data_IF_304508974955
#
_entry.id   IF_304508974955
#
_cell.length_a   1.000
_cell.length_b   1.000
_cell.length_c   1.000
_cell.angle_alpha   90.00
_cell.angle_beta   90.00
_cell.angle_gamma   90.00
#
_symmetry.space_group_name_H-M   'P 1'
#
loop_
_entity.id
_entity.type
_entity.pdbx_description
1 polymer ?
#
# COMPACT_ATOMS: atom_id res chain seq x y z
N UNK A 1 58.92 22.28 -30.70
CA UNK A 1 58.25 22.56 -31.99
C UNK A 1 56.84 21.74 -31.73
N UNK A 2 57.02 20.10 -31.66
CA UNK A 2 56.16 19.02 -31.52
C UNK A 2 54.67 19.29 -30.80
N UNK A 3 54.84 19.82 -29.43
CA UNK A 3 54.16 19.86 -28.56
C UNK A 3 52.98 20.96 -29.35
N UNK A 4 53.40 22.03 -29.69
CA UNK A 4 52.23 22.71 -30.56
C UNK A 4 51.48 22.20 -31.23
N UNK A 5 51.87 20.94 -32.49
CA UNK A 5 51.71 20.83 -33.17
C UNK A 5 50.31 19.09 -32.64
N UNK A 6 50.90 19.06 -31.42
CA UNK A 6 49.98 18.09 -30.58
C UNK A 6 48.87 19.01 -29.99
N UNK A 7 48.99 19.95 -29.51
CA UNK A 7 47.85 20.78 -29.13
C UNK A 7 46.44 21.43 -30.24
N UNK A 8 47.64 21.88 -31.28
CA UNK A 8 46.57 22.14 -32.29
C UNK A 8 45.45 21.05 -33.28
N UNK A 9 46.37 19.87 -32.95
CA UNK A 9 45.58 18.60 -33.15
C UNK A 9 44.41 18.18 -33.00
N UNK A 10 43.99 18.51 -31.16
CA UNK A 10 43.56 18.39 -30.16
C UNK A 10 42.33 19.28 -30.34
N UNK A 11 42.78 20.71 -30.42
CA UNK A 11 41.74 21.17 -30.82
C UNK A 11 41.48 21.39 -32.04
N UNK A 12 41.73 20.87 -32.58
CA UNK A 12 40.92 21.18 -34.46
C UNK A 12 40.04 19.29 -34.54
N UNK A 13 40.44 18.52 -33.25
CA UNK A 13 39.35 17.42 -33.17
C UNK A 13 38.04 17.91 -32.72
N UNK A 14 38.73 18.83 -31.17
CA UNK A 14 37.37 19.25 -30.58
C UNK A 14 36.56 19.87 -31.38
N UNK A 15 36.89 21.04 -32.01
CA UNK A 15 36.21 21.76 -32.92
C UNK A 15 35.35 21.21 -33.94
N UNK A 16 36.15 19.93 -34.84
CA UNK A 16 34.67 19.17 -35.70
C UNK A 16 33.48 18.33 -34.64
N UNK A 17 34.29 17.83 -33.29
CA UNK A 17 33.10 17.10 -32.87
C UNK A 17 32.29 18.11 -32.34
N UNK A 18 32.27 19.16 -31.56
CA UNK A 18 31.24 20.31 -31.42
C UNK A 18 30.33 20.71 -32.66
N UNK A 19 31.23 21.01 -33.46
CA UNK A 19 30.56 21.30 -34.69
C UNK A 19 29.72 20.22 -35.67
N UNK A 20 30.19 19.08 -35.32
CA UNK A 20 29.17 18.09 -36.09
C UNK A 20 27.97 17.84 -35.10
N UNK A 21 27.87 17.91 -33.36
CA UNK A 21 26.97 17.78 -32.71
C UNK A 21 26.34 18.77 -33.00
N UNK A 22 26.64 20.65 -32.96
CA UNK A 22 25.43 21.42 -33.41
C UNK A 22 25.03 21.58 -34.53
N UNK A 23 25.59 20.83 -35.60
CA UNK A 23 25.12 20.72 -37.19
C UNK A 23 24.00 19.29 -36.93
N UNK A 24 23.89 18.21 -36.27
CA UNK A 24 23.18 17.00 -35.82
C UNK A 24 21.89 18.00 -35.08
N UNK A 25 22.07 18.75 -33.92
CA UNK A 25 21.16 19.43 -33.37
C UNK A 25 20.28 20.43 -34.30
N UNK A 26 21.02 20.66 -35.54
CA UNK A 26 20.07 21.98 -36.46
C UNK A 26 19.55 20.76 -37.19
N UNK A 27 19.55 19.66 -37.79
CA UNK A 27 19.61 18.77 -38.96
C UNK A 27 18.38 17.82 -38.25
N UNK A 28 18.38 17.29 -36.97
CA UNK A 28 17.28 16.54 -35.90
C UNK A 28 16.90 17.60 -35.56
N UNK A 29 15.33 18.02 -35.81
CA UNK A 29 14.49 18.27 -34.92
C UNK A 29 13.76 17.48 -34.26
N UNK A 30 14.01 17.08 -32.97
CA UNK A 30 13.36 16.46 -32.08
C UNK A 30 11.95 16.80 -31.33
N UNK A 31 10.99 16.63 -32.44
CA UNK A 31 9.86 16.95 -32.02
C UNK A 31 9.50 16.24 -30.24
N UNK A 32 10.15 17.01 -29.76
CA UNK A 32 9.49 16.58 -27.92
C UNK A 32 8.13 16.59 -28.15
N UNK A 33 6.91 15.41 -28.21
CA UNK A 33 5.59 15.64 -27.51
C UNK A 33 5.44 16.23 -26.54
N UNK A 34 4.91 17.79 -26.19
CA UNK A 34 4.40 18.35 -24.92
C UNK A 34 3.55 17.16 -23.97
N UNK A 35 3.04 16.43 -24.02
CA UNK A 35 2.25 15.08 -24.05
C UNK A 35 2.65 13.67 -24.06
N UNK A 36 2.86 13.25 -22.93
CA UNK A 36 3.66 11.67 -23.17
C UNK A 36 2.43 10.57 -23.64
N UNK A 37 2.62 10.06 -24.87
CA UNK A 37 1.10 9.28 -25.40
C UNK A 37 1.06 7.87 -24.61
N UNK A 38 1.25 7.82 -23.72
CA UNK A 38 1.01 7.17 -22.37
C UNK A 38 1.25 7.61 -21.18
N UNK A 39 -0.11 8.14 -20.62
CA UNK A 39 0.30 8.78 -18.78
C UNK A 39 0.69 7.81 -17.92
N UNK A 40 1.68 7.68 -16.91
CA UNK A 40 2.13 6.63 -15.92
C UNK A 40 1.84 7.99 -14.97
N UNK A 41 1.48 8.33 -13.60
CA UNK A 41 1.19 9.43 -12.74
C UNK A 41 2.45 8.55 -11.58
N UNK A 42 3.81 8.32 -12.57
CA UNK A 42 4.84 8.98 -11.53
C UNK A 42 5.12 10.14 -11.43
N UNK A 43 4.34 10.60 -10.01
CA UNK A 43 4.43 12.00 -9.75
C UNK A 43 5.91 12.19 -8.71
N UNK A 44 6.69 13.06 -9.33
CA UNK A 44 7.58 13.97 -8.69
C UNK A 44 8.17 14.78 -10.15
N UNK A 45 8.51 16.34 -9.92
CA UNK A 45 8.83 16.86 -10.71
C UNK A 45 9.98 18.39 -10.86
N UNK A 46 9.86 18.70 -9.14
CA UNK A 46 10.32 19.60 -9.06
C UNK A 46 9.68 20.96 -8.73
N UNK A 47 8.95 21.34 -7.93
CA UNK A 47 7.97 22.35 -7.51
C UNK A 47 8.47 22.73 -6.09
N UNK A 48 9.32 24.19 -5.66
CA UNK A 48 9.31 24.60 -4.22
C UNK A 48 8.23 24.03 -3.55
N UNK A 49 8.84 24.80 -2.25
CA UNK A 49 7.59 23.95 -0.54
C UNK A 49 6.28 24.44 -0.80
N UNK A 50 5.38 24.53 -1.78
CA UNK A 50 3.98 24.40 -1.79
C UNK A 50 3.67 24.22 -0.63
N UNK A 51 3.29 24.31 0.55
CA UNK A 51 2.57 23.62 1.54
C UNK A 51 1.51 23.36 0.99
N UNK A 52 1.57 22.00 1.03
CA UNK A 52 0.46 21.02 0.61
C UNK A 52 -0.57 20.86 1.19
N UNK A 53 -1.98 21.47 1.49
CA UNK A 53 -2.49 21.67 1.92
C UNK A 53 -2.84 20.69 1.75
N UNK A 54 -3.47 19.81 2.46
CA UNK A 54 -4.04 18.30 2.25
C UNK A 54 -5.49 18.48 2.18
N UNK A 55 -5.54 17.59 0.79
CA UNK A 55 -6.63 17.92 -0.06
C UNK A 55 -7.46 16.80 0.79
N UNK A 56 -8.46 16.97 1.71
CA UNK A 56 -9.11 16.45 2.47
C UNK A 56 -9.65 14.95 1.88
N UNK A 57 -9.45 13.52 2.71
CA UNK A 57 -10.02 12.69 1.51
C UNK A 57 -11.58 12.79 2.53
N UNK A 58 -12.70 12.38 1.08
CA UNK A 58 -13.87 12.31 1.58
C UNK A 58 -14.23 11.15 2.79
N UNK A 59 -15.06 11.55 3.59
CA UNK A 59 -15.54 11.11 5.06
C UNK A 59 -15.44 9.43 4.69
N UNK A 60 -15.15 7.87 4.82
CA UNK A 60 -14.91 6.88 4.22
C UNK A 60 -16.17 6.04 4.45
N UNK A 61 -17.16 6.70 5.93
CA UNK A 61 -18.25 6.29 6.17
C UNK A 61 -19.61 5.91 4.92
N UNK A 62 -19.22 6.89 4.53
CA UNK A 62 -20.22 7.52 3.44
C UNK A 62 -19.78 6.61 1.80
N UNK A 63 -18.52 5.55 1.56
CA UNK A 63 -18.74 5.48 1.12
C UNK A 63 -18.41 3.70 0.90
N UNK A 64 -18.17 3.19 2.28
CA UNK A 64 -18.46 1.97 3.16
C UNK A 64 -19.92 1.63 2.40
N UNK A 65 -20.55 2.39 2.95
CA UNK A 65 -22.24 1.91 2.87
C UNK A 65 -22.92 1.83 0.98
N UNK A 66 -22.00 2.03 0.23
CA UNK A 66 -21.76 1.46 -0.96
C UNK A 66 -20.52 0.66 -1.64
N UNK A 67 -19.62 0.05 -1.06
CA UNK A 67 -19.11 -0.59 -1.06
C UNK A 67 -18.98 -1.85 -1.24
N UNK A 68 -18.19 -2.63 -2.63
CA UNK A 68 -18.93 -3.78 -2.89
C UNK A 68 -17.18 -4.86 -2.32
N UNK A 69 -16.94 -5.67 -1.09
CA UNK A 69 -15.85 -6.57 -1.01
C UNK A 69 -15.63 -7.69 -2.05
N UNK A 70 -16.39 -7.93 -3.35
CA UNK A 70 -15.87 -8.64 -4.01
C UNK A 70 -15.01 -7.64 -5.37
N UNK A 71 -15.27 -6.91 -5.38
CA UNK A 71 -14.15 -5.63 -5.84
C UNK A 71 -13.19 -5.15 -5.34
N UNK A 72 -13.35 -5.51 -3.98
CA UNK A 72 -12.04 -5.06 -3.03
C UNK A 72 -11.49 -6.20 -3.05
N UNK A 73 -11.98 -7.78 -3.11
CA UNK A 73 -10.76 -8.89 -3.36
C UNK A 73 -10.15 -9.06 -4.38
N UNK A 74 -10.53 -8.56 -5.68
CA UNK A 74 -9.78 -8.37 -6.58
C UNK A 74 -8.99 -7.14 -6.44
N UNK A 75 -8.90 -6.34 -6.04
CA UNK A 75 -8.01 -5.36 -5.95
C UNK A 75 -7.08 -5.81 -4.68
N UNK A 76 -7.48 -6.07 -3.94
CA UNK A 76 -6.24 -7.01 -2.45
C UNK A 76 -5.60 -7.21 -3.07
N UNK A 77 -5.66 -8.50 -4.04
CA UNK A 77 -4.96 -9.39 -4.58
C UNK A 77 -3.55 -8.50 -5.07
N UNK A 78 -3.08 -6.87 -5.60
CA UNK A 78 -1.68 -6.65 -4.94
C UNK A 78 -1.62 -6.61 -3.72
N UNK A 79 -2.27 -6.92 -2.72
CA UNK A 79 -1.61 -7.08 -1.80
C UNK A 79 -0.56 -8.31 -0.93
N UNK A 80 -1.45 -9.54 -1.91
CA UNK A 80 -0.77 -10.57 -2.10
C UNK A 80 0.32 -10.88 -1.92
N UNK A 81 1.13 -10.33 -3.02
CA UNK A 81 2.29 -10.17 -2.97
C UNK A 81 3.37 -9.41 -2.04
N UNK A 82 2.75 -9.27 -0.89
CA UNK A 82 3.70 -8.12 0.26
C UNK A 82 3.08 -9.12 1.62
N UNK A 83 1.86 -9.19 1.66
CA UNK A 83 0.84 -9.61 2.50
C UNK A 83 0.14 -11.30 2.44
N UNK A 84 -0.03 -11.89 3.54
CA UNK A 84 -1.38 -12.89 3.87
C UNK A 84 -2.68 -12.48 4.82
N UNK A 85 -3.34 -12.87 3.63
CA UNK A 85 -4.91 -12.32 4.07
C UNK A 85 -5.82 -13.60 4.42
N UNK A 86 -5.22 -14.49 4.90
CA UNK A 86 -5.76 -15.84 5.12
C UNK A 86 -5.77 -16.14 6.94
N UNK A 87 -6.35 -16.25 7.66
CA UNK A 87 -6.29 -16.71 8.73
C UNK A 87 -5.30 -17.09 9.80
N UNK A 88 -4.26 -17.87 8.78
CA UNK A 88 -2.54 -18.14 9.36
C UNK A 88 -2.22 -17.03 9.89
N UNK A 89 -2.38 -15.94 9.80
CA UNK A 89 -1.52 -14.28 9.85
C UNK A 89 -0.14 -14.78 9.94
N UNK A 90 0.47 -15.48 8.84
CA UNK A 90 1.88 -15.51 8.50
C UNK A 90 2.30 -14.06 7.86
N UNK A 91 3.55 -14.06 8.73
CA UNK A 91 4.43 -12.59 8.03
C UNK A 91 5.00 -12.96 6.98
N UNK A 92 5.56 -12.14 5.99
CA UNK A 92 6.07 -12.32 5.01
C UNK A 92 6.81 -10.30 4.87
N UNK A 93 6.93 -9.97 3.50
CA UNK A 93 7.57 -8.58 3.65
C UNK A 93 6.62 -7.44 4.17
N UNK A 94 5.47 -7.86 4.31
CA UNK A 94 4.99 -7.20 5.62
C UNK A 94 3.79 -8.27 6.51
N UNK A 95 3.18 -7.62 7.28
CA UNK A 95 2.37 -8.49 8.18
C UNK A 95 1.34 -9.12 7.71
N UNK A 96 0.81 -10.12 8.41
CA UNK A 96 -0.81 -10.93 8.34
C UNK A 96 -1.75 -9.79 8.32
N UNK A 97 -2.71 -9.64 7.54
CA UNK A 97 -3.78 -8.63 7.23
C UNK A 97 -4.82 -9.15 7.65
N UNK A 98 -5.00 -10.33 8.54
CA UNK A 98 -6.48 -10.60 8.94
C UNK A 98 -6.48 -10.34 10.21
N UNK A 99 -7.99 -10.00 10.51
CA UNK A 99 -8.45 -9.24 11.76
C UNK A 99 -7.43 -7.26 11.51
N UNK A 100 -6.73 -7.17 10.29
CA UNK A 100 -6.19 -5.37 10.06
C UNK A 100 -7.46 -4.46 10.78
N UNK A 101 -8.71 -4.43 10.62
CA UNK A 101 -9.36 -3.32 10.82
C UNK A 101 -10.30 -3.65 12.15
N UNK A 102 -9.95 -2.04 12.83
CA UNK A 102 -9.66 -1.93 14.56
C UNK A 102 -8.70 -2.84 15.00
N UNK A 103 -7.48 -2.98 14.51
CA UNK A 103 -6.49 -3.96 15.34
C UNK A 103 -5.27 -2.70 15.72
N UNK A 104 -4.62 -2.76 16.57
CA UNK A 104 -3.70 -2.12 16.82
C UNK A 104 -2.53 -1.41 15.80
N UNK A 105 -2.06 -0.33 15.49
CA UNK A 105 -1.20 -0.10 15.21
C UNK A 105 0.29 -0.38 15.44
N UNK A 106 1.58 -0.97 14.14
CA UNK A 106 2.65 -1.59 14.17
C UNK A 106 2.28 -2.94 15.78
N UNK A 107 1.29 -3.43 15.66
CA UNK A 107 0.94 -4.91 16.63
C UNK A 107 1.14 -5.86 16.59
N UNK A 108 1.20 -6.46 15.11
CA UNK A 108 1.19 -7.51 14.25
C UNK A 108 2.33 -8.28 14.89
N UNK A 109 2.44 -9.83 15.68
CA UNK A 109 3.17 -10.76 16.30
C UNK A 109 4.29 -10.76 15.31
N UNK A 110 5.38 -11.13 15.76
CA UNK A 110 6.90 -11.42 15.27
C UNK A 110 7.15 -10.23 13.97
N UNK A 111 6.27 -9.33 13.91
CA UNK A 111 6.70 -8.98 12.83
C UNK A 111 7.62 -7.52 12.67
N UNK A 112 8.47 -7.05 12.49
CA UNK A 112 9.50 -6.09 12.40
C UNK A 112 9.16 -4.32 11.97
N UNK A 113 8.50 -3.79 12.21
CA UNK A 113 7.61 -2.54 12.00
C UNK A 113 9.17 -1.19 11.75
N UNK A 114 9.18 -0.64 10.44
CA UNK A 114 9.94 0.54 10.21
C UNK A 114 9.60 1.69 11.34
N UNK A 115 10.56 2.56 11.54
CA UNK A 115 10.23 3.55 12.71
C UNK A 115 9.08 4.40 12.86
N UNK A 116 8.86 4.90 11.21
CA UNK A 116 8.06 5.72 10.99
C UNK A 116 6.69 4.92 11.22
N UNK A 117 6.29 3.50 11.19
CA UNK A 117 5.03 2.88 11.36
C UNK A 117 5.05 3.16 12.91
N UNK A 118 6.09 2.71 13.74
CA UNK A 118 6.20 2.59 15.25
C UNK A 118 5.71 4.17 16.00
N UNK A 119 6.07 5.48 15.11
CA UNK A 119 6.05 6.59 15.57
C UNK A 119 4.49 6.62 15.39
N UNK A 120 3.87 6.72 14.23
CA UNK A 120 2.41 6.43 13.78
C UNK A 120 1.86 5.77 14.58
N UNK A 121 1.93 4.56 15.27
CA UNK A 121 1.79 3.82 16.32
C UNK A 121 0.82 4.77 17.62
N UNK A 122 1.69 6.00 18.05
CA UNK A 122 1.42 6.89 18.70
C UNK A 122 0.39 7.67 18.58
N UNK A 123 0.33 8.42 17.35
CA UNK A 123 -0.51 9.17 16.90
C UNK A 123 -1.51 8.56 16.74
N UNK A 124 -1.85 7.65 16.19
CA UNK A 124 -2.81 6.51 15.54
C UNK A 124 -3.11 5.51 16.09
N UNK A 125 -3.23 5.20 17.25
CA UNK A 125 -3.11 3.38 17.59
C UNK A 125 -3.79 2.64 16.93
N UNK A 126 -4.73 2.84 16.51
CA UNK A 126 -5.70 1.63 15.96
C UNK A 126 -5.57 1.83 14.50
N UNK A 127 -6.07 0.69 13.59
CA UNK A 127 -6.37 1.07 12.34
C UNK A 127 -8.21 1.12 11.94
N UNK A 128 -8.43 2.57 12.62
CA UNK A 128 -10.20 2.60 11.64
C UNK A 128 -10.14 2.85 10.35
N UNK A 129 -11.24 2.55 9.96
CA UNK A 129 -12.22 2.82 8.62
C UNK A 129 -10.94 4.19 8.01
N UNK A 130 -10.94 5.38 9.05
CA UNK A 130 -10.36 6.94 8.23
C UNK A 130 -9.08 6.32 7.98
N UNK A 131 -8.18 5.97 9.31
CA UNK A 131 -6.54 5.46 9.19
C UNK A 131 -6.15 5.05 8.22
N UNK A 132 -7.27 3.50 7.50
CA UNK A 132 -6.64 2.86 6.36
C UNK A 132 -7.26 3.56 5.12
N UNK A 133 -8.49 4.55 5.31
CA UNK A 133 -8.80 5.46 3.85
C UNK A 133 -7.17 6.22 3.92
N UNK A 134 -7.23 6.91 4.37
CA UNK A 134 -5.53 7.60 4.61
C UNK A 134 -4.89 7.05 4.18
N UNK A 135 -4.44 5.85 4.89
CA UNK A 135 -2.84 5.11 4.68
C UNK A 135 -3.21 4.54 2.95
N UNK A 136 -3.93 3.84 2.85
CA UNK A 136 -4.07 3.24 1.28
C UNK A 136 -4.16 4.25 0.31
N UNK A 137 -4.89 5.27 0.94
CA UNK A 137 -4.50 6.78 -0.37
C UNK A 137 -2.75 6.62 -1.38
N UNK A 138 -1.95 7.15 0.02
CA UNK A 138 -0.93 7.20 -0.64
C UNK A 138 0.07 6.67 1.24
N UNK A 139 0.83 5.37 1.30
CA UNK A 139 1.37 5.21 2.68
C UNK A 139 2.60 5.84 2.74
N UNK A 140 3.50 6.15 1.50
CA UNK A 140 4.31 7.20 2.04
C UNK A 140 4.27 8.73 2.77
N UNK A 141 3.38 9.05 2.26
CA UNK A 141 2.90 10.57 2.69
C UNK A 141 1.99 10.40 3.65
N UNK A 142 1.06 9.49 3.90
CA UNK A 142 0.50 9.28 4.99
C UNK A 142 2.12 8.79 6.42
N UNK A 143 2.38 8.39 6.32
CA UNK A 143 3.33 7.81 7.35
C UNK A 143 4.91 7.75 6.92
N UNK A 144 5.49 8.74 6.72
CA UNK A 144 6.88 9.30 6.69
C UNK A 144 7.63 8.31 7.26
N UNK A 145 8.74 7.69 6.40
CA UNK A 145 9.49 6.63 6.75
C UNK A 145 8.78 5.38 6.97
N UNK A 146 7.78 5.14 6.47
CA UNK A 146 7.16 3.41 6.26
C UNK A 146 7.98 2.64 5.25
N UNK A 147 8.28 1.38 5.80
CA UNK A 147 8.86 0.12 4.60
C UNK A 147 7.82 -0.01 3.54
N UNK A 148 6.57 0.28 3.99
CA UNK A 148 5.64 -0.14 2.75
C UNK A 148 5.91 0.62 1.38
N UNK A 149 6.83 -0.15 0.50
CA UNK A 149 7.15 0.69 -1.24
C UNK A 149 5.45 0.42 -1.96
N UNK A 150 4.29 0.83 -1.78
CA UNK A 150 3.40 0.82 -2.21
C UNK A 150 2.61 2.24 -3.00
N UNK A 151 2.20 2.39 -3.89
CA UNK A 151 2.05 3.91 -4.61
C UNK A 151 1.00 4.15 -4.18
N UNK A 152 0.04 3.39 -3.82
CA UNK A 152 -1.33 3.82 -3.02
C UNK A 152 -3.04 3.61 -4.04
N UNK A 153 -3.76 3.50 -3.73
CA UNK A 153 -5.07 3.58 -3.91
C UNK A 153 -6.04 5.19 -4.52
N UNK A 154 -5.75 5.91 -5.79
CA UNK A 154 -6.15 7.19 -5.70
C UNK A 154 -7.49 6.95 -5.67
N UNK A 155 -8.53 6.09 -6.31
CA UNK A 155 -10.37 6.13 -6.33
C UNK A 155 -10.58 6.14 -4.90
N UNK A 156 -11.64 6.72 -4.44
CA UNK A 156 -11.89 6.69 -3.10
C UNK A 156 -12.97 5.23 -2.93
N UNK A 157 -13.78 4.80 -3.88
CA UNK A 157 -14.68 3.52 -3.78
C UNK A 157 -13.63 2.74 -3.93
N UNK A 158 -12.67 2.66 -4.37
CA UNK A 158 -11.81 1.20 -4.97
C UNK A 158 -10.90 1.29 -2.97
N UNK A 159 -10.73 2.08 -2.94
CA UNK A 159 -10.24 2.13 -0.68
C UNK A 159 -11.31 1.37 -0.26
N UNK A 160 -12.76 2.46 -0.09
CA UNK A 160 -13.78 1.55 0.43
C UNK A 160 -13.96 -0.02 -0.09
N UNK A 161 -13.90 -0.39 -1.54
CA UNK A 161 -14.29 -1.76 -1.46
C UNK A 161 -13.13 -2.49 -1.01
N UNK A 162 -11.83 -1.87 -1.34
CA UNK A 162 -11.06 -2.73 -0.23
C UNK A 162 -11.07 -2.94 1.28
N UNK A 163 -11.17 -1.65 1.79
CA UNK A 163 -11.70 -1.94 3.26
C UNK A 163 -12.55 -2.52 3.87
N UNK A 164 -13.66 -2.49 3.01
CA UNK A 164 -15.14 -3.41 3.03
C UNK A 164 -14.62 -5.22 3.38
N UNK A 165 -13.88 -5.14 1.64
CA UNK A 165 -13.26 -6.66 2.02
C UNK A 165 -12.33 -6.75 3.34
N UNK A 166 -11.00 -6.07 3.70
CA UNK A 166 -9.76 -6.36 4.70
C UNK A 166 -11.12 -6.68 5.61
N UNK A 167 -12.03 -5.50 6.01
CA UNK A 167 -13.34 -6.05 7.03
C UNK A 167 -13.80 -7.75 7.58
N UNK A 168 -14.35 -8.17 6.13
CA UNK A 168 -14.64 -9.30 6.04
C UNK A 168 -13.83 -10.65 6.46
N UNK A 169 -12.23 -10.19 6.50
CA UNK A 169 -11.02 -10.98 7.14
C UNK A 169 -11.19 -10.93 8.64
N UNK A 170 -11.95 -11.34 9.48
CA UNK A 170 -11.94 -11.21 11.03
C UNK A 170 -13.07 -12.26 11.57
N UNK A 171 -12.52 -12.86 12.28
CA UNK A 171 -13.55 -13.25 12.98
C UNK A 171 -14.98 -12.63 13.47
N UNK A 172 -14.56 -11.70 13.97
CA UNK A 172 -15.37 -11.03 14.37
C UNK A 172 -15.25 -9.03 13.55
N UNK A 173 -15.99 -9.00 12.72
CA UNK A 173 -15.87 -7.62 11.68
C UNK A 173 -16.42 -6.84 12.34
N UNK A 174 -15.62 -6.01 12.60
CA UNK A 174 -16.20 -4.37 13.10
C UNK A 174 -17.29 -3.60 12.57
N UNK A 175 -18.14 -3.40 13.16
CA UNK A 175 -19.54 -2.74 12.54
C UNK A 175 -18.88 -1.51 11.73
N UNK A 176 -20.00 -1.37 10.04
CA UNK A 176 -19.59 -0.53 9.89
C UNK A 176 -20.12 1.32 10.44
N UNK A 177 -19.81 2.19 10.26
CA UNK A 177 -19.96 3.28 10.72
C UNK A 177 -21.41 3.78 10.32
N UNK A 178 -21.89 4.79 11.30
CA UNK A 178 -23.08 5.14 10.40
C UNK A 178 -22.36 6.78 9.57
N UNK A 179 -23.41 6.50 7.97
CA UNK A 179 -22.64 7.18 7.26
C UNK A 179 -23.01 9.26 7.59
N UNK A 180 -23.93 9.36 8.53
CA UNK A 180 -24.49 10.62 9.49
C UNK A 180 -22.86 11.05 10.44
N UNK A 181 -22.61 9.88 10.87
CA UNK A 181 -21.66 10.34 11.84
C UNK A 181 -20.42 11.10 11.77
N UNK A 182 -19.50 10.72 11.00
CA UNK A 182 -18.26 10.94 10.01
C UNK A 182 -18.08 12.58 10.48
N UNK A 183 -18.82 13.57 10.98
CA UNK A 183 -18.61 14.56 10.96
C UNK A 183 -17.85 15.32 12.12
N UNK A 184 -18.47 14.23 13.52
CA UNK A 184 -18.34 15.41 15.09
C UNK A 184 -17.09 14.30 15.37
N UNK A 185 -16.57 13.21 15.26
CA UNK A 185 -15.29 12.51 15.43
C UNK A 185 -13.90 13.27 15.13
N UNK A 186 -13.95 14.38 14.11
CA UNK A 186 -12.96 14.66 13.61
C UNK A 186 -12.42 15.84 14.53
N UNK A 187 -13.54 16.55 15.13
CA UNK A 187 -13.68 17.64 15.65
C UNK A 187 -13.27 17.72 16.81
N UNK A 188 -13.68 16.89 17.95
CA UNK A 188 -13.35 17.02 19.54
C UNK A 188 -11.75 16.44 19.79
N UNK A 189 -10.98 16.37 18.57
CA UNK A 189 -9.26 16.84 19.07
C UNK A 189 -8.76 18.09 19.19
N UNK A 190 -9.48 18.96 19.21
CA UNK A 190 -8.84 20.48 18.61
C UNK A 190 -9.59 21.83 19.41
N UNK A 191 -10.03 21.14 20.63
CA UNK A 191 -10.69 22.81 21.40
C UNK A 191 -10.04 22.88 22.62
N UNK A 192 -8.97 23.37 23.06
CA UNK A 192 -8.14 23.21 24.19
C UNK A 192 -7.14 24.57 24.05
N UNK A 193 -7.29 25.85 24.60
CA UNK A 193 -7.87 26.38 25.41
C UNK A 193 -7.85 28.29 25.17
N UNK A 194 -8.99 28.46 25.23
CA UNK A 194 -9.04 29.98 25.07
C UNK A 194 -10.18 31.31 25.09
N UNK A 195 -10.98 31.94 25.70
CA UNK A 195 -10.45 32.96 27.08
C UNK A 195 -11.79 33.68 27.95
N UNK A 196 -11.79 33.67 28.86
CA UNK A 196 -12.35 35.48 29.11
C UNK A 196 -13.54 35.44 30.23
N UNK A 197 -13.08 35.28 31.64
CA UNK A 197 -13.87 36.14 32.62
C UNK A 197 -15.12 36.51 32.92
N UNK A 198 -15.30 35.86 34.43
CA UNK A 198 -15.85 37.49 35.13
C UNK A 198 -15.81 36.61 36.77
N UNK A 199 -14.82 37.79 37.84
CA UNK A 199 -15.26 38.51 38.71
C UNK A 199 -14.20 38.60 39.85
N UNK A 200 -13.76 39.36 40.43
CA UNK A 200 -12.61 40.17 41.67
C UNK A 200 -12.93 39.93 42.70
N UNK A 201 -11.50 40.11 43.54
CA UNK A 201 -10.94 39.16 44.68
C UNK A 201 -11.26 40.05 46.15
N UNK A 202 -10.98 38.72 47.00
CA UNK A 202 -10.36 39.58 48.08
C UNK A 202 -9.54 38.31 48.58
N UNK A 203 -8.62 38.21 49.63
CA UNK A 203 -7.20 39.43 49.27
C UNK A 203 -6.25 38.26 50.84
N UNK A 204 -4.98 38.98 50.86
CA UNK A 204 -3.72 39.83 52.09
C UNK A 204 -3.68 38.03 52.39
N UNK A 205 -2.11 38.06 51.67
CA UNK A 205 -0.77 38.10 51.85
C UNK A 205 -0.02 36.63 52.44
N UNK A 206 1.59 37.05 53.26
CA UNK A 206 2.31 36.39 54.37
C UNK A 206 2.85 35.04 53.78
N UNK A 207 3.79 34.29 53.65
CA UNK A 207 5.07 35.07 53.86
C UNK A 207 6.30 34.26 53.70
N UNK A 208 7.62 34.15 52.86
CA UNK A 208 8.81 33.23 53.21
C UNK A 208 9.39 32.43 53.48
N UNK A 209 10.00 31.16 53.37
CA UNK A 209 11.38 31.45 52.60
C UNK A 209 11.91 29.95 52.55
N UNK A 210 12.71 29.85 51.17
CA UNK A 210 13.73 29.43 50.67
C UNK A 210 14.60 28.32 51.50
N UNK A 211 15.56 28.18 49.92
CA UNK A 211 16.58 26.83 50.40
C UNK A 211 16.20 24.86 49.88
N UNK A 212 16.35 24.81 48.86
CA UNK A 212 17.97 24.91 47.96
C UNK A 212 18.95 23.60 48.32
N UNK A 213 19.34 22.75 47.26
CA UNK A 213 20.45 21.73 47.28
C UNK A 213 20.29 20.23 47.05
N UNK A 214 20.54 20.03 45.56
CA UNK A 214 20.87 18.56 45.05
C UNK A 214 22.17 18.25 45.81
N UNK A 215 22.35 16.99 45.91
CA UNK A 215 22.96 15.82 45.07
C UNK A 215 22.84 14.94 44.99
N UNK A 216 22.90 13.85 43.79
CA UNK A 216 23.53 13.68 42.87
C UNK A 216 24.66 12.61 43.29
N UNK A 217 24.62 10.83 43.11
CA UNK A 217 26.02 10.14 43.23
C UNK A 217 25.76 9.32 41.48
N UNK A 218 26.96 8.44 41.40
CA UNK A 218 27.67 8.25 40.47
C UNK A 218 27.48 6.87 40.17
N UNK A 219 27.75 5.87 39.52
CA UNK A 219 28.62 4.64 39.60
C UNK A 219 28.36 3.63 38.08
N UNK A 220 29.61 3.05 37.69
CA UNK A 220 29.69 2.64 36.62
C UNK A 220 30.16 0.90 36.58
N UNK A 221 30.28 0.09 35.42
CA UNK A 221 30.87 -1.50 35.07
C UNK A 221 30.00 -2.60 36.14
N UNK A 222 30.36 -3.68 35.94
CA UNK A 222 31.46 -4.30 34.26
C UNK A 222 30.37 -5.37 33.86
N UNK A 223 31.08 -5.75 32.94
CA UNK A 223 30.34 -7.27 31.76
C UNK A 223 31.13 -8.23 32.56
N UNK A 224 30.96 -9.43 32.16
CA UNK A 224 31.83 -10.45 31.13
C UNK A 224 31.14 -11.56 30.13
N UNK A 225 32.07 -11.09 29.50
CA UNK A 225 31.87 -12.80 27.72
C UNK A 225 31.83 -13.88 28.78
N UNK A 226 30.98 -14.76 27.43
CA UNK A 226 31.45 -15.96 27.46
C UNK A 226 31.39 -16.55 25.70
N UNK A 227 32.42 -17.43 25.53
CA UNK A 227 32.40 -17.34 23.86
C UNK A 227 32.67 -18.65 23.79
N UNK A 228 32.06 -19.29 22.67
CA UNK A 228 31.90 -20.59 22.24
C UNK A 228 31.58 -20.85 20.76
N UNK A 229 32.64 -21.63 20.35
CA UNK A 229 32.95 -21.88 19.26
C UNK A 229 32.55 -23.22 18.45
N UNK A 230 32.04 -23.62 17.78
CA UNK A 230 31.91 -25.38 17.38
C UNK A 230 31.41 -25.16 16.07
N UNK A 231 31.98 -25.16 14.35
CA UNK A 231 32.10 -26.21 13.44
C UNK A 231 30.98 -26.68 12.76
N UNK A 232 31.41 -26.40 11.93
CA UNK A 232 30.57 -27.38 10.55
C UNK A 232 30.58 -28.45 10.50
N UNK A 233 29.56 -29.20 10.19
CA UNK A 233 29.72 -30.68 9.32
C UNK A 233 28.78 -30.76 8.50
N UNK A 234 29.16 -30.40 7.17
CA UNK A 234 28.66 -31.25 6.12
C UNK A 234 28.27 -32.28 5.73
N UNK A 235 26.90 -32.60 4.89
CA UNK A 235 26.22 -33.75 4.36
C UNK A 235 25.21 -33.64 2.99
N UNK A 236 25.13 -33.10 2.31
CA UNK A 236 24.56 -33.31 1.18
C UNK A 236 24.10 -34.62 0.94
N UNK A 237 22.49 -35.31 0.77
CA UNK A 237 22.40 -35.56 -0.56
C UNK A 237 20.87 -35.27 -1.78
N UNK A 238 20.83 -35.16 -2.71
CA UNK A 238 20.33 -35.27 -3.61
C UNK A 238 18.84 -35.67 -3.44
N UNK A 239 18.04 -34.58 -4.07
CA UNK A 239 15.96 -34.82 -4.11
C UNK A 239 15.91 -34.20 -5.31
N UNK A 240 16.53 -34.48 -6.69
CA UNK A 240 16.02 -34.39 -8.16
C UNK A 240 15.68 -35.07 -8.92
N UNK A 241 15.09 -36.24 -8.31
CA UNK A 241 14.20 -37.23 -9.09
C UNK A 241 12.59 -37.71 -8.60
N UNK A 242 12.25 -36.72 -7.94
CA UNK A 242 10.45 -36.49 -7.39
C UNK A 242 10.07 -35.91 -8.18
N UNK A 243 10.80 -34.46 -8.75
CA UNK A 243 9.91 -33.34 -9.29
C UNK A 243 9.41 -33.48 -10.94
N UNK A 244 10.30 -34.63 -11.67
CA UNK A 244 9.57 -34.90 -13.08
C UNK A 244 8.18 -35.69 -13.09
N UNK A 245 7.88 -36.58 -12.10
CA UNK A 245 7.27 -37.57 -12.04
C UNK A 245 5.67 -36.67 -11.57
N UNK A 246 5.73 -35.88 -10.60
CA UNK A 246 4.69 -34.86 -10.13
C UNK A 246 4.16 -33.76 -11.03
N UNK A 247 5.39 -33.37 -12.02
CA UNK A 247 4.83 -32.24 -13.17
C UNK A 247 3.57 -33.16 -14.47
N UNK A 248 4.48 -34.52 -14.77
CA UNK A 248 3.64 -34.74 -16.12
C UNK A 248 2.60 -35.35 -15.85
N UNK A 249 1.93 -35.59 -14.07
CA UNK A 249 0.89 -36.07 -13.62
C UNK A 249 -0.31 -35.05 -13.51
N UNK A 250 0.44 -33.29 -13.22
CA UNK A 250 -0.34 -32.43 -12.89
C UNK A 250 -0.68 -31.98 -14.59
N UNK A 251 0.07 -32.05 -15.70
CA UNK A 251 -0.19 -31.84 -16.98
C UNK A 251 -1.31 -32.52 -17.54
N UNK A 252 -1.42 -34.16 -17.30
CA UNK A 252 -2.24 -34.87 -18.14
C UNK A 252 -3.65 -34.09 -17.16
N UNK A 253 -3.12 -33.98 -15.78
CA UNK A 253 -4.76 -34.22 -15.00
C UNK A 253 -5.24 -32.74 -15.76
N UNK A 254 -4.42 -31.06 -16.04
CA UNK A 254 -4.56 -30.21 -16.26
C UNK A 254 -5.92 -30.22 -18.05
N UNK A 255 -4.95 -31.17 -18.60
CA UNK A 255 -5.49 -31.41 -19.73
C UNK A 255 -6.94 -32.21 -19.86
N UNK A 256 -7.27 -33.28 -18.92
CA UNK A 256 -8.66 -34.17 -19.28
C UNK A 256 -9.38 -33.10 -17.79
N UNK A 257 -9.30 -31.93 -17.25
CA UNK A 257 -9.75 -31.05 -16.89
C UNK A 257 -10.66 -30.02 -18.00
N UNK A 258 -9.61 -29.71 -18.79
CA UNK A 258 -10.39 -28.60 -19.68
C UNK A 258 -11.09 -29.19 -20.89
N UNK A 259 -10.82 -30.50 -21.33
CA UNK A 259 -11.81 -31.55 -22.50
C UNK A 259 -13.00 -31.51 -22.00
N UNK A 260 -13.09 -31.81 -20.08
CA UNK A 260 -14.33 -31.77 -19.90
C UNK A 260 -15.11 -30.62 -19.65
N UNK A 261 -14.45 -29.88 -19.16
CA UNK A 261 -14.77 -28.33 -19.13
C UNK A 261 -15.43 -27.92 -20.60
N UNK A 262 -14.72 -28.25 -22.05
CA UNK A 262 -15.49 -28.02 -22.67
C UNK A 262 -16.80 -28.49 -23.51
N UNK A 263 -16.72 -30.10 -23.23
CA UNK A 263 -17.67 -31.04 -23.13
C UNK A 263 -18.81 -30.39 -22.30
N UNK A 264 -18.75 -30.45 -21.29
CA UNK A 264 -19.87 -29.29 -20.25
C UNK A 264 -20.38 -27.98 -21.34
N UNK A 265 -19.30 -27.05 -21.85
CA UNK A 265 -19.68 -26.07 -22.60
C UNK A 265 -20.57 -26.59 -23.28
N UNK A 266 -20.22 -27.10 -24.48
CA UNK A 266 -21.29 -27.89 -25.62
C UNK A 266 -22.10 -28.10 -24.98
N UNK A 267 -22.34 -29.19 -24.35
CA UNK A 267 -24.29 -30.04 -23.96
C UNK A 267 -24.64 -28.78 -23.64
N UNK A 268 -24.19 -27.35 -22.48
CA UNK A 268 -24.89 -26.42 -22.19
C UNK A 268 -25.51 -25.42 -23.75
N UNK A 269 -24.34 -25.13 -24.30
CA UNK A 269 -24.93 -24.43 -25.84
C UNK A 269 -25.78 -25.14 -26.15
N UNK A 270 -25.70 -26.23 -26.75
CA UNK A 270 -27.08 -27.48 -27.36
C UNK A 270 -28.34 -27.18 -26.85
N UNK A 271 -28.74 -27.14 -25.39
CA UNK A 271 -29.80 -26.97 -24.59
C UNK A 271 -30.27 -25.79 -24.58
N UNK A 272 -29.24 -25.07 -24.60
CA UNK A 272 -29.61 -23.54 -24.98
C UNK A 272 -29.76 -23.17 -26.16
N UNK A 273 -29.66 -23.71 -27.18
CA UNK A 273 -30.30 -23.99 -28.70
C UNK A 273 -31.57 -24.54 -29.24
N UNK A 274 -31.77 -26.07 -28.48
CA UNK A 274 -32.78 -26.39 -28.52
C UNK A 274 -34.01 -25.48 -27.78
N UNK A 275 -33.62 -24.98 -26.24
CA UNK A 275 -35.11 -24.17 -25.99
C UNK A 275 -34.87 -22.91 -26.80
N UNK A 276 -34.24 -22.42 -27.26
CA UNK A 276 -34.75 -21.53 -28.19
C UNK A 276 -35.85 -21.63 -29.40
N UNK A 277 -35.16 -22.63 -29.85
CA UNK A 277 -36.14 -23.34 -31.64
C UNK A 277 -37.32 -23.58 -30.93
N UNK A 278 -37.40 -24.24 -30.00
CA UNK A 278 -38.90 -24.61 -29.03
C UNK A 278 -39.67 -23.05 -28.39
N UNK A 279 -39.16 -22.33 -27.88
CA UNK A 279 -39.32 -20.68 -27.56
C UNK A 279 -40.06 -20.33 -29.14
N UNK A 280 -39.34 -20.24 -30.11
CA UNK A 280 -39.37 -19.54 -31.73
C UNK A 280 -40.95 -20.48 -32.47
N UNK A 281 -40.88 -21.46 -32.17
CA UNK A 281 -41.87 -22.60 -32.42
C UNK A 281 -43.43 -22.52 -31.69
N UNK A 282 -42.92 -21.96 -30.38
CA UNK A 282 -44.70 -21.62 -29.42
C UNK A 282 -45.02 -20.35 -30.24
N UNK A 283 -44.05 -19.62 -30.62
CA UNK A 283 -44.32 -18.26 -30.66
C UNK A 283 -45.21 -17.80 -32.43
N UNK A 284 -44.37 -18.76 -33.22
CA UNK A 284 -45.11 -19.09 -34.33
C UNK A 284 -46.96 -19.52 -34.42
N UNK A 285 -46.65 -20.57 -33.47
CA UNK A 285 -48.21 -21.18 -33.60
C UNK A 285 -49.47 -20.34 -32.41
N UNK A 286 -48.58 -19.23 -31.55
CA UNK A 286 -49.67 -18.12 -31.11
C UNK A 286 -50.12 -16.62 -32.02
N UNK A 287 -49.52 -16.94 -33.61
CA UNK A 287 -49.86 -15.96 -34.56
C UNK A 287 -51.01 -16.29 -35.53
N UNK A 288 -51.10 -17.57 -35.79
CA UNK A 288 -51.91 -18.28 -35.96
C UNK A 288 -53.66 -18.70 -35.86
N UNK A 289 -53.68 -18.49 -34.80
CA UNK A 289 -54.44 -18.90 -33.81
C UNK A 289 -55.97 -17.16 -33.37
#
# INVERSE_FOLDING_TARGET
MEINKIFAAILVAGLIGMSAGFVAELLISPHHPEENAYHVDTGDGGAAPVAQQEEALPPIAGLLATADPAAGETLARACTTCHVLDSSGENRVGPGLWGVVGRPTASHEGFSYSAGMQAHAEEAPDWTYEQLNHFLRRPRDWVPGTSMSYAGIRNDQDRANVIAYLRTLSEDPLPLPDPNEGVEESAEGAAVEEDAAAEEPTGEAVTEESGDEAPADEATEEAPTEETTGEAVTEEPAATEVVEDAAETAAETVSETVDQAAEAAGEVADEAAETADQAAEAAGNAVDA
#
